data_IF_114354438144
#
_entry.id   IF_114354438144
#
_cell.length_a   1.000
_cell.length_b   1.000
_cell.length_c   1.000
_cell.angle_alpha   90.00
_cell.angle_beta   90.00
_cell.angle_gamma   90.00
#
_symmetry.space_group_name_H-M   'P 1'
#
loop_
_entity.id
_entity.type
_entity.pdbx_description
1 polymer ?
#
# COMPACT_ATOMS: atom_id res chain seq x y z
N UNK A 1 25.51 -5.94 -0.11
CA UNK A 1 25.21 -4.67 -0.77
C UNK A 1 23.61 -5.07 -1.02
N UNK A 2 22.67 -4.91 -0.56
CA UNK A 2 21.39 -4.96 -0.52
C UNK A 2 20.82 -4.35 -2.00
N UNK A 3 20.55 -4.26 -3.08
CA UNK A 3 20.06 -3.47 -3.89
C UNK A 3 18.83 -2.70 -3.76
N UNK A 4 18.19 -2.30 -3.05
CA UNK A 4 16.87 -1.58 -2.45
C UNK A 4 15.95 -0.67 -3.72
N UNK A 5 15.20 -1.34 -4.28
CA UNK A 5 14.11 -0.76 -5.53
C UNK A 5 13.37 0.75 -5.08
N UNK A 6 12.95 1.22 -6.00
CA UNK A 6 11.76 2.40 -5.96
C UNK A 6 10.22 1.45 -5.80
N UNK A 7 9.73 2.39 -5.54
CA UNK A 7 7.97 2.04 -5.60
C UNK A 7 8.29 2.02 -6.96
N UNK A 8 7.10 1.06 -7.96
CA UNK A 8 6.85 0.87 -9.25
C UNK A 8 6.19 2.12 -9.97
N UNK A 9 4.92 2.60 -8.87
CA UNK A 9 3.86 3.48 -9.26
C UNK A 9 4.36 4.74 -8.02
N UNK A 10 4.14 6.40 -9.05
CA UNK A 10 3.79 7.18 -8.18
C UNK A 10 2.80 7.09 -7.21
N UNK A 11 3.04 8.04 -5.75
CA UNK A 11 1.89 7.91 -4.69
C UNK A 11 0.53 8.25 -4.95
N UNK A 12 0.45 9.99 -6.15
CA UNK A 12 -0.93 10.12 -6.96
C UNK A 12 -1.03 9.62 -8.40
N UNK A 13 -0.53 8.44 -8.53
CA UNK A 13 -0.44 7.82 -10.16
C UNK A 13 -2.06 7.27 -10.73
N UNK A 14 -2.69 7.22 -9.78
CA UNK A 14 -4.17 6.80 -9.33
C UNK A 14 -5.03 8.45 -10.48
N UNK A 15 -4.18 9.58 -10.31
CA UNK A 15 -5.14 10.65 -10.72
C UNK A 15 -4.50 10.58 -12.60
N UNK A 16 -3.71 9.76 -12.83
CA UNK A 16 -4.08 9.54 -13.90
C UNK A 16 -5.36 8.51 -14.59
N UNK A 17 -5.86 8.02 -13.58
CA UNK A 17 -6.88 7.31 -14.06
C UNK A 17 -8.52 7.56 -13.20
N UNK A 18 -8.91 8.87 -13.53
CA UNK A 18 -9.81 10.12 -12.71
C UNK A 18 -11.00 8.72 -12.14
N UNK A 19 -11.60 7.82 -12.65
CA UNK A 19 -12.58 7.13 -12.29
C UNK A 19 -12.25 5.78 -11.27
N UNK A 20 -11.22 5.65 -11.41
CA UNK A 20 -10.78 4.16 -10.66
C UNK A 20 -10.36 4.60 -9.14
N UNK A 21 -9.47 6.16 -9.32
CA UNK A 21 -9.29 6.85 -7.88
C UNK A 21 -10.44 7.31 -6.68
N UNK A 22 -11.81 7.36 -7.49
CA UNK A 22 -12.46 7.89 -6.32
C UNK A 22 -13.56 6.62 -6.09
N UNK A 23 -13.94 5.89 -6.44
CA UNK A 23 -13.97 4.29 -6.23
C UNK A 23 -13.29 3.66 -5.22
N UNK A 24 -11.97 3.20 -5.53
CA UNK A 24 -11.04 2.60 -4.94
C UNK A 24 -11.10 3.48 -3.26
N UNK A 25 -10.71 5.05 -3.53
CA UNK A 25 -11.66 6.14 -2.40
C UNK A 25 -12.35 5.98 -1.48
N UNK A 26 -13.77 5.51 -2.28
CA UNK A 26 -14.80 5.32 -1.60
C UNK A 26 -14.63 4.24 -0.47
N UNK A 27 -13.90 3.26 -1.08
CA UNK A 27 -14.15 1.89 0.04
C UNK A 27 -12.86 1.88 0.54
N UNK A 28 -12.10 2.61 1.19
CA UNK A 28 -10.50 2.71 1.78
C UNK A 28 -10.29 1.39 2.77
N UNK A 29 -11.63 0.97 3.39
CA UNK A 29 -11.19 0.01 4.49
C UNK A 29 -11.61 -1.37 4.09
N UNK A 30 -12.07 -1.45 2.83
CA UNK A 30 -12.52 -2.68 2.20
C UNK A 30 -10.96 -2.96 1.03
N UNK A 31 -10.29 -1.76 0.67
CA UNK A 31 -9.08 -2.23 -0.40
C UNK A 31 -8.25 -2.61 1.05
N UNK A 32 -7.84 -1.49 2.06
CA UNK A 32 -6.89 -2.06 3.29
C UNK A 32 -7.12 -3.60 3.53
N UNK A 33 -8.15 -4.33 3.67
CA UNK A 33 -8.26 -5.48 4.19
C UNK A 33 -8.20 -6.20 3.34
N UNK A 34 -8.50 -5.95 2.08
CA UNK A 34 -7.72 -6.85 0.59
C UNK A 34 -6.41 -7.16 0.92
N UNK A 35 -5.43 -5.85 1.12
CA UNK A 35 -4.15 -5.87 1.05
C UNK A 35 -3.67 -6.56 2.42
N UNK A 36 -4.54 -6.34 3.25
CA UNK A 36 -3.65 -7.57 4.27
C UNK A 36 -3.89 -8.75 4.16
N UNK A 37 -4.91 -9.26 3.23
CA UNK A 37 -5.61 -10.18 3.27
C UNK A 37 -4.17 -11.10 1.65
N UNK A 38 -3.67 -9.99 1.12
CA UNK A 38 -2.59 -10.67 0.28
C UNK A 38 -1.23 -10.20 0.26
N UNK A 39 -0.88 -9.97 1.64
CA UNK A 39 0.45 -9.78 2.72
C UNK A 39 -0.30 -10.95 4.07
N UNK A 40 -0.53 -11.77 3.71
CA UNK A 40 -1.20 -13.10 4.45
C UNK A 40 -1.01 -12.48 6.07
N UNK A 41 -2.20 -11.43 6.30
CA UNK A 41 -2.90 -10.71 7.53
C UNK A 41 -4.35 -10.85 7.55
N UNK A 42 -4.96 -10.88 8.70
CA UNK A 42 -6.82 -11.01 8.83
C UNK A 42 -6.85 -8.82 8.40
N UNK A 43 -8.26 -8.80 8.26
CA UNK A 43 -8.49 -7.81 7.80
C UNK A 43 -8.98 -7.17 9.64
N UNK A 44 -8.99 -7.83 10.99
CA UNK A 44 -9.04 -7.22 12.00
C UNK A 44 -7.93 -6.78 12.15
N UNK A 45 -6.54 -6.51 11.74
CA UNK A 45 -5.28 -5.72 11.74
C UNK A 45 -5.69 -4.13 11.06
N UNK A 46 -6.55 -4.50 10.24
CA UNK A 46 -6.56 -2.80 9.84
C UNK A 46 -8.05 -2.24 10.64
N UNK A 47 -8.74 -2.84 11.42
CA UNK A 47 -10.03 -2.83 12.00
C UNK A 47 -9.91 -2.42 13.78
N UNK A 48 -9.20 -3.22 13.66
CA UNK A 48 -8.26 -3.32 15.68
C UNK A 48 -7.20 -3.15 15.94
N UNK A 49 -6.20 -3.31 15.16
CA UNK A 49 -5.06 -2.49 15.36
C UNK A 49 -4.55 -0.87 14.94
N UNK A 50 -4.47 -0.27 16.47
CA UNK A 50 -4.34 1.15 15.87
C UNK A 50 -2.93 1.34 14.80
N UNK A 51 -3.04 1.94 13.70
CA UNK A 51 -1.81 1.43 12.58
C UNK A 51 -1.77 0.79 12.27
N UNK A 52 -2.08 -0.29 12.23
CA UNK A 52 -2.56 -1.27 11.19
C UNK A 52 -2.11 -1.19 9.93
N UNK A 53 -2.64 -0.15 9.13
CA UNK A 53 -2.30 0.33 7.62
C UNK A 53 -1.08 0.78 7.71
N UNK A 54 -0.31 0.94 8.72
CA UNK A 54 0.84 1.77 8.56
C UNK A 54 1.82 0.42 8.59
N UNK A 55 1.40 -0.66 9.49
CA UNK A 55 1.84 -1.91 9.56
C UNK A 55 2.19 -2.58 8.18
N UNK A 56 0.83 -2.73 7.70
CA UNK A 56 1.13 -3.12 6.16
C UNK A 56 1.85 -2.40 5.18
N UNK A 57 1.72 -1.05 5.38
CA UNK A 57 2.93 -0.65 4.28
C UNK A 57 4.28 -0.48 4.52
N UNK A 58 5.01 -0.58 5.82
CA UNK A 58 6.00 -1.34 5.98
C UNK A 58 6.37 -2.47 5.63
N UNK A 59 5.24 -3.86 6.14
CA UNK A 59 5.81 -4.83 5.43
C UNK A 59 5.69 -4.94 4.35
N UNK A 60 4.78 -4.27 3.49
CA UNK A 60 5.16 -4.65 2.00
C UNK A 60 6.43 -3.92 1.43
N UNK A 61 6.94 -2.75 1.85
CA UNK A 61 8.11 -2.27 1.86
C UNK A 61 9.07 -3.22 1.83
N UNK A 62 8.97 -3.65 3.08
CA UNK A 62 10.20 -5.08 3.44
C UNK A 62 10.22 -6.17 2.50
N UNK A 63 9.21 -6.72 2.03
CA UNK A 63 8.77 -7.66 0.91
C UNK A 63 9.53 -7.37 -0.10
N UNK A 64 8.89 -6.19 -0.73
CA UNK A 64 9.37 -5.47 -1.85
C UNK A 64 10.55 -5.38 -1.84
N UNK A 65 11.83 -5.04 -0.63
CA UNK A 65 12.54 -4.57 -0.69
C UNK A 65 13.19 -2.91 -1.71
N UNK A 66 11.90 -2.64 -1.19
CA UNK A 66 11.95 -1.06 -1.38
C UNK A 66 12.50 0.23 0.00
N UNK A 67 13.39 1.16 -0.95
CA UNK A 67 14.16 2.03 -0.13
C UNK A 67 13.00 3.58 0.66
N UNK A 68 13.54 3.96 1.88
CA UNK A 68 12.64 4.60 2.53
C UNK A 68 12.40 4.31 4.08
N UNK A 69 11.51 5.06 5.17
CA UNK A 69 11.74 4.91 6.62
C UNK A 69 10.39 4.85 6.83
N UNK A 70 10.25 4.23 7.71
CA UNK A 70 9.39 4.72 9.22
C UNK A 70 8.41 6.22 9.23
N UNK A 71 9.48 7.08 9.01
CA UNK A 71 8.56 8.14 9.17
C UNK A 71 7.73 8.98 7.92
N UNK A 72 8.76 8.09 6.75
CA UNK A 72 8.07 8.97 5.66
C UNK A 72 6.82 8.20 5.18
N UNK A 73 6.38 6.54 5.72
CA UNK A 73 5.23 5.96 5.74
C UNK A 73 4.22 6.40 6.71
N UNK A 74 4.35 7.12 7.84
CA UNK A 74 3.78 8.19 8.76
C UNK A 74 3.17 8.74 7.65
N UNK A 75 3.87 10.23 7.20
CA UNK A 75 3.69 11.16 6.75
C UNK A 75 2.77 10.74 5.76
N UNK A 76 3.18 9.67 4.65
CA UNK A 76 2.17 9.64 3.66
C UNK A 76 1.07 9.22 3.69
N UNK A 77 0.45 8.07 4.65
CA UNK A 77 -0.08 7.88 5.24
C UNK A 77 -1.35 9.09 6.19
N UNK A 78 -0.65 9.65 6.87
CA UNK A 78 -1.37 10.96 7.41
C UNK A 78 -1.90 11.86 6.89
N UNK A 79 -1.07 12.26 5.37
CA UNK A 79 -1.47 13.09 4.75
C UNK A 79 -2.41 12.54 3.04
N UNK A 80 -2.14 11.40 3.05
CA UNK A 80 -2.59 10.89 1.65
C UNK A 80 -3.04 9.31 2.07
N UNK A 81 -3.83 9.18 2.95
CA UNK A 81 -4.00 6.98 3.23
C UNK A 81 -4.47 6.81 1.68
N UNK A 82 -5.73 7.36 1.49
CA UNK A 82 -6.00 6.92 0.06
C UNK A 82 -5.47 6.31 -1.34
N UNK A 83 -4.13 7.33 -1.65
CA UNK A 83 -3.40 7.33 -2.48
C UNK A 83 -2.32 6.72 -1.77
N UNK A 84 -2.17 6.14 -1.27
CA UNK A 84 -0.87 5.39 -0.67
C UNK A 84 -1.70 3.84 -0.30
N UNK A 85 -2.82 3.83 -0.09
CA UNK A 85 -3.19 1.93 -0.30
C UNK A 85 -3.55 2.31 -1.69
N UNK A 86 -3.85 3.02 -2.38
CA UNK A 86 -4.00 2.32 -3.72
C UNK A 86 -2.39 2.24 -4.62
N UNK A 87 -1.64 2.97 -4.15
CA UNK A 87 -0.21 2.58 -4.74
C UNK A 87 0.45 1.02 -3.96
N UNK A 88 0.26 1.21 -2.82
CA UNK A 88 0.65 -0.35 -2.17
C UNK A 88 -0.67 -1.64 -2.71
N UNK A 89 -1.61 -1.50 -3.54
CA UNK A 89 -2.38 -2.08 -4.07
C UNK A 89 -1.68 -2.59 -5.40
N UNK A 90 -1.66 -1.57 -6.45
CA UNK A 90 -0.59 -1.90 -7.75
C UNK A 90 0.70 -1.95 -7.47
N UNK A 91 1.37 -2.39 -6.01
CA UNK A 91 2.75 -2.81 -6.11
C UNK A 91 2.62 -4.05 -5.96
N UNK A 92 1.62 -4.79 -5.20
CA UNK A 92 1.12 -6.00 -4.87
C UNK A 92 1.32 -6.63 -6.42
N UNK A 93 -0.34 -5.82 -7.17
CA UNK A 93 -0.52 -6.59 -8.23
C UNK A 93 0.53 -6.95 -9.23
N UNK A 94 1.62 -5.84 -8.93
CA UNK A 94 3.18 -6.05 -10.13
C UNK A 94 4.04 -6.84 -9.82
N UNK A 95 3.62 -7.09 -8.28
CA UNK A 95 4.59 -8.14 -7.73
C UNK A 95 4.22 -9.78 -7.97
N UNK A 96 2.61 -10.05 -8.06
CA UNK A 96 1.86 -10.71 -8.37
C UNK A 96 2.02 -11.32 -9.54
N UNK A 97 2.28 -10.40 -10.70
CA UNK A 97 2.37 -10.41 -12.16
C UNK A 97 3.58 -11.07 -12.38
N UNK A 98 5.07 -10.64 -11.61
CA UNK A 98 6.28 -10.55 -11.92
C UNK A 98 6.58 -12.53 -11.38
N UNK A 99 5.32 -12.35 -10.72
CA UNK A 99 5.43 -14.06 -10.08
C UNK A 99 5.07 -15.16 -11.08
N UNK A 100 4.29 -14.77 -11.83
CA UNK A 100 3.59 -15.98 -12.91
C UNK A 100 4.43 -15.94 -14.36
#
# INVERSE_FOLDING_TARGET
MQVTSDWSTKLFGCMEDEHTCLLGALCTPCLACSLARQLGESCCVVACVPGGVFALRTKLRMQQNIEGSICDDCLTLSCCCPFALCQMARELDNAEIGRL
#
